data_IF_625303772277
#
_entry.id   IF_625303772277
#
_cell.length_a   1.000
_cell.length_b   1.000
_cell.length_c   1.000
_cell.angle_alpha   90.00
_cell.angle_beta   90.00
_cell.angle_gamma   90.00
#
_symmetry.space_group_name_H-M   'P 1'
#
loop_
_entity.id
_entity.type
_entity.pdbx_description
1 polymer ?
#
# COMPACT_ATOMS: atom_id res chain seq x y z
N UNK A 1 12.04 7.44 -18.08
CA UNK A 1 10.87 8.62 -17.85
C UNK A 1 11.66 9.78 -16.42
N UNK A 2 11.99 9.23 -15.21
CA UNK A 2 12.52 10.22 -14.46
C UNK A 2 13.96 11.19 -14.71
N UNK A 3 15.00 10.52 -15.01
CA UNK A 3 15.81 11.45 -15.33
C UNK A 3 15.19 12.55 -16.64
N UNK A 4 14.22 11.69 -17.70
CA UNK A 4 13.64 12.96 -18.85
C UNK A 4 13.34 14.07 -18.27
N UNK A 5 12.36 13.89 -17.04
CA UNK A 5 11.49 15.00 -15.97
C UNK A 5 11.90 15.89 -15.35
N UNK A 6 13.45 15.08 -14.61
CA UNK A 6 14.42 16.27 -14.30
C UNK A 6 15.17 17.01 -15.36
N UNK A 7 16.01 16.59 -16.00
CA UNK A 7 16.05 17.08 -17.16
C UNK A 7 15.39 18.27 -18.17
N UNK A 8 13.87 18.10 -17.72
CA UNK A 8 13.14 18.64 -19.03
C UNK A 8 12.74 19.94 -18.27
N UNK A 9 13.56 20.99 -19.89
CA UNK A 9 13.34 22.62 -19.63
C UNK A 9 12.41 23.20 -19.62
N UNK A 10 11.68 24.17 -19.02
CA UNK A 10 9.74 24.11 -19.18
C UNK A 10 8.73 23.68 -18.40
N UNK A 11 8.07 24.52 -17.51
CA UNK A 11 6.99 23.70 -16.68
C UNK A 11 6.14 23.16 -17.67
N UNK A 12 5.89 23.11 -18.68
CA UNK A 12 4.30 22.26 -19.02
C UNK A 12 4.69 21.48 -20.21
N UNK A 13 6.11 21.29 -20.74
CA UNK A 13 6.80 19.99 -21.25
C UNK A 13 6.90 18.89 -19.88
N UNK A 14 7.41 19.15 -18.57
CA UNK A 14 7.30 18.80 -17.62
C UNK A 14 5.92 17.73 -17.12
N UNK A 15 5.19 18.92 -17.17
CA UNK A 15 3.78 18.33 -17.15
C UNK A 15 3.52 17.46 -17.65
N UNK A 16 3.30 17.62 -19.26
CA UNK A 16 3.20 16.57 -19.99
C UNK A 16 3.81 15.58 -19.76
N UNK A 17 5.28 15.48 -19.48
CA UNK A 17 5.92 14.02 -19.41
C UNK A 17 5.31 13.20 -17.97
N UNK A 18 4.81 13.99 -16.84
CA UNK A 18 4.61 13.59 -15.42
C UNK A 18 2.97 12.89 -15.82
N UNK A 19 2.36 13.57 -16.75
CA UNK A 19 0.75 12.83 -16.78
C UNK A 19 0.72 11.45 -17.79
N UNK A 20 2.08 11.64 -18.77
CA UNK A 20 2.07 10.21 -19.47
C UNK A 20 2.78 9.39 -18.64
N UNK A 21 3.65 9.59 -17.88
CA UNK A 21 3.94 8.41 -16.81
C UNK A 21 2.86 8.20 -15.82
N UNK A 22 2.41 9.12 -15.09
CA UNK A 22 1.27 8.64 -14.57
C UNK A 22 0.01 7.71 -15.21
N UNK A 23 -0.30 7.97 -16.11
CA UNK A 23 -1.21 7.27 -16.86
C UNK A 23 -0.71 5.98 -17.76
N UNK A 24 0.73 5.82 -17.85
CA UNK A 24 1.66 4.21 -18.30
C UNK A 24 1.30 3.86 -17.38
N UNK A 25 1.61 4.19 -16.06
CA UNK A 25 1.81 3.30 -14.15
C UNK A 25 0.16 2.64 -14.37
N UNK A 26 -0.60 3.49 -14.46
CA UNK A 26 -2.00 3.57 -13.97
C UNK A 26 -2.61 2.54 -15.22
N UNK A 27 -2.25 2.64 -16.24
CA UNK A 27 -2.72 1.36 -17.59
C UNK A 27 -2.28 0.58 -17.42
N UNK A 28 -0.97 -0.18 -17.04
CA UNK A 28 -0.80 -1.02 -16.49
C UNK A 28 -1.15 -1.78 -15.73
N UNK A 29 -1.66 -1.28 -14.18
CA UNK A 29 -2.21 -1.53 -13.32
C UNK A 29 -3.99 -1.61 -13.46
N UNK A 30 -4.20 -0.95 -14.92
CA UNK A 30 -5.63 -1.21 -14.94
C UNK A 30 -5.91 -2.42 -15.55
N UNK A 31 -5.20 -2.63 -16.52
CA UNK A 31 -4.61 -4.02 -17.74
C UNK A 31 -4.76 -5.67 -16.63
N UNK A 32 -3.91 -5.42 -15.97
CA UNK A 32 -3.48 -6.45 -15.24
C UNK A 32 -4.63 -6.94 -13.85
N UNK A 33 -5.28 -5.98 -13.38
CA UNK A 33 -6.03 -5.96 -12.02
C UNK A 33 -7.88 -5.86 -12.39
N UNK A 34 -7.69 -4.93 -13.45
CA UNK A 34 -9.37 -4.64 -13.76
C UNK A 34 -9.92 -4.68 -14.95
N UNK A 35 -9.03 -5.30 -16.12
CA UNK A 35 -10.07 -5.15 -17.25
C UNK A 35 -11.10 -6.35 -16.92
N UNK A 36 -10.94 -7.21 -16.38
CA UNK A 36 -11.87 -8.62 -15.93
C UNK A 36 -13.33 -7.48 -15.84
N UNK A 37 -13.31 -7.02 -14.76
CA UNK A 37 -13.85 -5.82 -14.22
C UNK A 37 -14.60 -4.93 -15.01
N UNK A 38 -13.94 -4.16 -15.93
CA UNK A 38 -14.48 -3.39 -16.55
C UNK A 38 -15.18 -4.00 -17.93
N UNK A 39 -14.78 -4.97 -19.01
CA UNK A 39 -15.16 -6.17 -19.20
C UNK A 39 -16.65 -6.48 -19.22
N UNK A 40 -16.72 -7.07 -17.68
CA UNK A 40 -17.75 -7.46 -17.19
C UNK A 40 -19.38 -6.19 -16.99
N UNK A 41 -18.73 -5.19 -16.57
CA UNK A 41 -19.46 -3.85 -16.67
C UNK A 41 -19.92 -3.75 -18.52
N UNK A 42 -18.94 -3.76 -19.21
CA UNK A 42 -19.38 -3.65 -20.48
C UNK A 42 -20.33 -4.73 -20.93
N UNK A 43 -19.61 -6.07 -20.62
CA UNK A 43 -21.25 -6.97 -20.97
C UNK A 43 -22.60 -6.71 -20.42
N UNK A 44 -22.45 -6.43 -19.25
CA UNK A 44 -23.84 -6.09 -18.69
C UNK A 44 -24.75 -4.47 -19.10
N UNK A 45 -23.57 -3.70 -19.55
CA UNK A 45 -24.35 -2.92 -20.28
C UNK A 45 -24.87 -3.17 -22.09
N UNK A 46 -24.13 -3.81 -22.41
CA UNK A 46 -24.29 -3.67 -23.76
C UNK A 46 -24.65 -5.62 -24.71
N UNK A 47 -24.98 -6.03 -23.76
CA UNK A 47 -25.32 -7.50 -23.98
C UNK A 47 -24.14 -8.28 -24.53
N UNK A 48 -23.27 -7.97 -25.01
CA UNK A 48 -21.74 -8.42 -26.01
C UNK A 48 -21.33 -9.19 -24.90
N UNK A 49 -20.91 -10.51 -24.61
CA UNK A 49 -19.91 -11.01 -24.00
C UNK A 49 -18.36 -10.80 -24.66
N UNK A 50 -17.47 -10.56 -24.13
CA UNK A 50 -16.30 -10.84 -24.65
C UNK A 50 -15.52 -11.74 -23.94
N UNK A 51 -14.92 -12.45 -24.72
CA UNK A 51 -14.48 -13.66 -23.66
C UNK A 51 -12.89 -13.40 -23.35
N UNK A 52 -12.81 -12.82 -22.17
CA UNK A 52 -11.10 -12.78 -21.27
C UNK A 52 -10.58 -13.69 -20.19
N UNK A 53 -9.79 -14.12 -20.62
CA UNK A 53 -8.64 -14.93 -20.36
C UNK A 53 -7.85 -13.80 -19.02
N UNK A 54 -8.09 -14.64 -18.04
CA UNK A 54 -7.49 -13.38 -17.01
C UNK A 54 -5.80 -13.47 -16.95
N UNK A 55 -5.52 -12.74 -17.08
CA UNK A 55 -4.17 -12.59 -17.05
C UNK A 55 -3.45 -12.54 -15.82
N UNK A 56 -2.40 -13.39 -15.35
CA UNK A 56 -1.63 -13.72 -13.96
C UNK A 56 -1.29 -12.04 -13.62
N UNK A 57 -2.24 -11.82 -12.05
CA UNK A 57 -1.72 -10.51 -11.75
C UNK A 57 -0.10 -10.54 -11.00
N UNK A 58 0.55 -9.39 -11.39
CA UNK A 58 2.25 -9.44 -11.08
C UNK A 58 2.04 -9.28 -9.13
N UNK A 59 2.66 -9.69 -8.29
CA UNK A 59 2.36 -9.36 -6.85
C UNK A 59 2.67 -8.36 -6.60
N UNK A 60 1.96 -7.51 -5.65
CA UNK A 60 2.11 -6.10 -5.18
C UNK A 60 1.99 -5.18 -6.21
N UNK A 61 1.57 -5.46 -7.56
CA UNK A 61 1.47 -4.53 -8.35
C UNK A 61 0.40 -2.92 -8.27
N UNK A 62 -0.11 -3.25 -7.29
CA UNK A 62 -0.66 -1.59 -6.41
C UNK A 62 0.70 -0.96 -5.48
N UNK A 63 1.11 -1.70 -5.05
CA UNK A 63 2.30 -1.12 -4.00
C UNK A 63 3.53 -0.60 -4.71
N UNK A 64 3.95 -0.79 -5.72
CA UNK A 64 5.03 -0.61 -6.57
C UNK A 64 4.64 0.71 -7.45
N UNK A 65 3.11 0.20 -7.99
CA UNK A 65 2.30 1.33 -8.95
C UNK A 65 2.68 2.48 -8.25
N UNK A 66 2.51 2.57 -6.65
CA UNK A 66 2.08 3.90 -6.39
C UNK A 66 3.52 4.42 -5.67
N UNK A 67 4.40 3.64 -5.73
CA UNK A 67 6.06 4.07 -5.13
C UNK A 67 6.06 4.91 -6.76
N UNK A 68 6.25 4.03 -7.41
CA UNK A 68 6.51 4.81 -8.83
C UNK A 68 5.91 5.66 -9.17
N UNK A 69 5.01 6.45 -8.50
CA UNK A 69 3.82 7.43 -8.81
C UNK A 69 4.15 8.22 -8.32
N UNK A 70 4.59 7.93 -6.79
CA UNK A 70 4.75 8.83 -5.98
C UNK A 70 6.51 9.81 -6.22
N UNK A 71 6.88 8.76 -6.92
CA UNK A 71 8.38 9.07 -6.93
C UNK A 71 8.51 10.29 -8.20
N UNK A 72 7.97 9.88 -9.29
CA UNK A 72 8.34 10.41 -10.24
C UNK A 72 7.04 12.04 -10.32
N UNK A 73 5.80 11.71 -9.47
CA UNK A 73 5.50 13.28 -8.83
C UNK A 73 6.77 14.05 -8.09
N UNK A 74 7.54 13.63 -6.67
CA UNK A 74 8.33 14.22 -6.19
C UNK A 74 9.50 14.80 -7.04
N UNK A 75 9.75 13.71 -8.04
CA UNK A 75 11.08 14.60 -9.06
C UNK A 75 10.54 15.79 -9.48
N UNK A 76 9.12 15.13 -10.02
CA UNK A 76 8.31 16.68 -10.87
C UNK A 76 8.35 17.80 -9.87
N UNK A 77 8.18 17.42 -8.98
CA UNK A 77 8.03 18.57 -7.81
C UNK A 77 9.52 19.43 -7.19
N UNK A 78 10.64 18.65 -7.71
CA UNK A 78 11.86 18.68 -7.02
C UNK A 78 12.24 18.63 -5.66
N UNK A 79 11.23 17.20 -5.15
CA UNK A 79 11.49 17.15 -3.80
C UNK A 79 12.52 16.15 -3.66
N UNK A 80 12.84 15.14 -4.63
CA UNK A 80 13.97 14.46 -4.73
C UNK A 80 14.47 14.54 -6.53
N UNK A 81 16.08 14.38 -6.45
CA UNK A 81 16.44 14.39 -7.68
C UNK A 81 16.46 12.89 -8.39
N UNK A 82 16.10 13.05 -9.47
CA UNK A 82 16.37 12.07 -10.49
C UNK A 82 17.07 10.89 -9.93
N UNK A 83 17.06 9.71 -9.51
CA UNK A 83 17.73 8.32 -9.06
C UNK A 83 18.85 8.19 -10.68
N UNK A 84 19.94 8.16 -10.65
CA UNK A 84 20.77 7.37 -12.00
C UNK A 84 21.06 5.94 -11.68
N UNK A 85 21.07 5.53 -10.85
CA UNK A 85 21.43 4.34 -10.69
C UNK A 85 20.23 3.41 -11.10
N UNK A 86 20.56 2.70 -12.16
CA UNK A 86 19.03 1.50 -11.96
C UNK A 86 19.17 0.64 -10.89
N UNK A 87 20.08 0.11 -10.67
CA UNK A 87 20.08 -0.87 -9.38
C UNK A 87 19.50 0.02 -8.03
N UNK A 88 20.11 1.22 -7.88
CA UNK A 88 19.08 1.60 -6.56
C UNK A 88 17.49 1.71 -6.79
N UNK A 89 17.46 2.47 -7.88
CA UNK A 89 15.84 2.59 -8.13
C UNK A 89 15.26 1.01 -8.01
N UNK A 90 15.64 0.12 -8.42
CA UNK A 90 15.64 -1.55 -8.73
C UNK A 90 14.93 -1.56 -7.42
N UNK A 91 16.22 -1.48 -6.21
CA UNK A 91 15.74 -1.52 -4.97
C UNK A 91 14.93 -1.15 -3.89
N UNK A 92 14.39 0.19 -4.73
CA UNK A 92 13.90 0.76 -3.74
C UNK A 92 12.55 -0.15 -4.45
N UNK A 93 12.29 0.18 -5.50
CA UNK A 93 10.50 -0.83 -6.06
C UNK A 93 10.53 -1.72 -5.51
N UNK A 94 11.64 -2.73 -5.82
CA UNK A 94 11.73 -4.26 -5.38
C UNK A 94 11.86 -4.80 -3.93
N UNK A 95 11.98 -3.63 -3.18
CA UNK A 95 12.16 -3.80 -1.60
C UNK A 95 11.30 -4.92 -1.16
N UNK A 96 11.50 -6.55 -1.22
CA UNK A 96 10.66 -6.81 -0.70
C UNK A 96 9.77 -6.91 0.63
N UNK A 97 10.59 -6.25 1.61
CA UNK A 97 9.77 -6.33 3.18
C UNK A 97 8.45 -5.78 3.05
N UNK A 98 8.13 -4.77 2.15
CA UNK A 98 7.03 -4.59 2.14
C UNK A 98 5.97 -4.38 1.01
N UNK A 99 6.93 -5.48 -0.21
CA UNK A 99 5.90 -5.60 -1.61
C UNK A 99 4.53 -5.80 -1.73
N UNK A 100 4.40 -6.66 -0.34
CA UNK A 100 3.10 -7.21 -0.69
C UNK A 100 1.53 -6.37 0.37
N UNK A 101 2.35 -6.32 1.34
CA UNK A 101 1.60 -5.74 2.90
C UNK A 101 2.28 -5.13 3.38
N UNK A 102 3.00 -4.12 3.37
CA UNK A 102 4.24 -3.24 4.20
C UNK A 102 3.25 -1.77 4.28
N UNK A 103 3.86 -0.62 4.98
CA UNK A 103 4.09 0.65 4.65
C UNK A 103 4.22 1.10 3.11
N UNK A 104 3.26 1.41 2.99
CA UNK A 104 3.91 2.34 1.16
C UNK A 104 4.79 3.40 1.48
N UNK A 105 6.23 2.67 1.26
CA UNK A 105 7.27 3.57 1.30
C UNK A 105 7.72 4.95 0.53
N UNK A 106 7.81 6.13 0.51
CA UNK A 106 8.38 7.06 -0.07
C UNK A 106 9.98 6.54 -0.48
N UNK A 107 10.12 7.66 -2.28
CA UNK A 107 11.61 6.99 -1.80
C UNK A 107 12.78 8.16 -0.98
N UNK A 108 12.15 9.51 -0.75
CA UNK A 108 12.73 10.43 0.01
C UNK A 108 13.17 10.00 1.52
N UNK A 109 12.64 8.94 1.91
CA UNK A 109 12.75 8.51 2.87
C UNK A 109 13.82 7.55 2.94
N UNK A 110 14.08 6.54 2.45
CA UNK A 110 14.62 5.81 2.34
C UNK A 110 16.46 5.72 1.02
N UNK A 111 15.86 6.88 0.51
CA UNK A 111 16.90 7.10 -0.65
C UNK A 111 18.55 7.36 0.04
N UNK A 112 18.89 7.73 0.97
CA UNK A 112 20.00 7.27 1.73
C UNK A 112 20.24 6.63 2.28
N UNK A 113 19.54 5.81 2.68
CA UNK A 113 19.91 3.71 3.03
C UNK A 113 20.06 3.28 2.25
N UNK A 114 19.27 3.34 0.97
CA UNK A 114 20.10 2.89 -0.06
C UNK A 114 20.84 2.86 -0.32
N UNK A 115 21.57 4.09 -0.22
CA UNK A 115 23.29 4.31 -0.82
C UNK A 115 23.92 3.70 0.81
N UNK A 116 23.64 4.10 1.96
CA UNK A 116 24.51 3.93 3.40
C UNK A 116 23.72 3.77 4.19
N UNK A 117 23.95 2.43 4.56
CA UNK A 117 23.00 2.00 5.64
C UNK A 117 24.20 1.13 6.74
N UNK A 118 23.88 1.00 7.90
CA UNK A 118 24.72 0.43 9.22
C UNK A 118 23.55 -0.32 9.87
N UNK A 119 23.97 -1.58 9.79
CA UNK A 119 23.16 -2.22 10.66
C UNK A 119 23.71 -2.86 11.94
N UNK A 120 23.40 -2.22 13.62
CA UNK A 120 23.70 -2.94 14.61
C UNK A 120 23.13 -4.65 15.27
N UNK A 121 23.75 -4.67 16.10
CA UNK A 121 23.26 -6.33 15.99
C UNK A 121 21.73 -5.97 16.85
N UNK A 122 21.67 -4.80 17.60
CA UNK A 122 20.28 -4.06 18.36
C UNK A 122 19.12 -4.21 17.39
N UNK A 123 19.68 -4.00 16.16
CA UNK A 123 18.73 -4.25 14.98
C UNK A 123 17.86 -5.27 14.49
N UNK A 124 18.87 -6.21 14.54
CA UNK A 124 18.74 -7.58 14.68
C UNK A 124 17.48 -8.28 15.68
N UNK A 125 17.82 -7.83 16.89
CA UNK A 125 17.10 -8.33 18.12
C UNK A 125 15.67 -7.29 17.62
N UNK A 126 16.02 -6.61 17.85
CA UNK A 126 14.07 -5.45 17.43
C UNK A 126 13.84 -5.96 16.47
N UNK A 127 14.41 -5.85 15.11
CA UNK A 127 13.50 -6.46 13.95
C UNK A 127 13.23 -8.00 14.27
N UNK A 128 14.20 -8.64 14.30
CA UNK A 128 12.86 -10.43 14.88
C UNK A 128 12.28 -10.16 15.95
N UNK A 129 12.16 -9.47 16.95
CA UNK A 129 10.83 -9.70 18.16
C UNK A 129 9.22 -8.65 17.40
N UNK A 130 10.39 -7.72 16.58
CA UNK A 130 9.12 -7.01 15.65
C UNK A 130 8.33 -8.11 14.35
N UNK A 131 9.09 -8.71 13.94
CA UNK A 131 8.46 -9.62 12.89
C UNK A 131 7.80 -10.86 13.82
N UNK A 132 8.28 -11.50 14.55
CA UNK A 132 7.43 -12.43 15.76
C UNK A 132 6.03 -12.03 16.19
N UNK A 133 5.91 -10.45 16.80
CA UNK A 133 4.84 -9.78 16.89
C UNK A 133 3.87 -9.70 16.11
N UNK A 134 4.26 -9.19 14.73
CA UNK A 134 3.05 -9.43 13.79
C UNK A 134 3.18 -10.40 12.82
N UNK A 135 3.55 -11.91 13.05
CA UNK A 135 3.15 -13.06 12.77
C UNK A 135 2.54 -13.86 13.92
N UNK A 136 2.77 -13.53 15.24
CA UNK A 136 1.64 -13.64 16.23
C UNK A 136 0.28 -12.82 15.75
N UNK A 137 0.06 -11.88 15.74
CA UNK A 137 -1.27 -10.85 15.89
C UNK A 137 -1.72 -11.85 14.15
N UNK A 138 -1.24 -11.91 13.14
CA UNK A 138 -1.96 -12.59 11.91
C UNK A 138 -2.11 -13.71 12.54
N UNK A 139 -1.26 -14.99 13.42
CA UNK A 139 -2.08 -16.20 12.87
C UNK A 139 -2.79 -16.87 14.35
N UNK A 140 -2.16 -16.07 15.33
CA UNK A 140 -2.98 -16.03 17.13
C UNK A 140 -4.44 -15.62 16.67
N UNK A 141 -4.25 -14.46 16.27
CA UNK A 141 -5.30 -13.58 16.65
C UNK A 141 -6.45 -13.40 15.22
N UNK A 142 -5.50 -12.94 13.69
CA UNK A 142 -6.75 -12.63 12.52
C UNK A 142 -7.50 -13.81 12.25
N UNK A 143 -6.30 -14.97 11.89
CA UNK A 143 -6.95 -15.90 11.40
C UNK A 143 -8.12 -16.60 12.05
N UNK A 144 -7.86 -16.58 13.68
CA UNK A 144 -8.84 -17.08 14.52
C UNK A 144 -10.54 -16.43 14.33
N UNK A 145 -9.86 -15.16 14.51
CA UNK A 145 -11.21 -13.63 14.31
C UNK A 145 -11.78 -13.81 13.16
N UNK A 146 -10.83 -14.27 11.75
CA UNK A 146 -11.30 -14.44 10.56
C UNK A 146 -12.58 -15.60 10.00
N UNK A 147 -12.09 -16.99 11.13
CA UNK A 147 -12.60 -17.87 10.70
C UNK A 147 -14.16 -17.87 11.71
N UNK A 148 -14.36 -16.63 12.51
CA UNK A 148 -15.48 -16.75 13.19
C UNK A 148 -16.55 -15.50 12.36
N UNK A 149 -15.64 -14.43 11.74
CA UNK A 149 -16.30 -13.61 10.46
C UNK A 149 -16.90 -14.60 9.73
N UNK A 150 -15.85 -15.48 9.06
CA UNK A 150 -16.56 -16.29 7.60
C UNK A 150 -17.75 -16.73 7.92
N UNK A 151 -17.56 -17.34 9.05
CA UNK A 151 -19.28 -18.60 9.41
C UNK A 151 -19.73 -17.82 9.51
N UNK A 152 -20.11 -16.51 10.11
CA UNK A 152 -20.89 -15.45 10.65
C UNK A 152 -21.56 -15.08 9.25
N UNK A 153 -20.83 -14.63 7.99
CA UNK A 153 -21.27 -14.40 6.90
C UNK A 153 -21.72 -15.01 6.16
N UNK A 154 -21.31 -16.56 6.48
CA UNK A 154 -21.96 -17.24 5.46
C UNK A 154 -23.10 -17.41 6.29
N UNK A 155 -24.07 -17.12 7.06
CA UNK A 155 -25.20 -17.54 7.39
C UNK A 155 -26.34 -16.52 6.70
N UNK A 156 -27.37 -17.55 6.40
CA UNK A 156 -28.42 -16.83 5.52
C UNK A 156 -28.81 -15.56 5.91
N UNK A 157 -29.82 -14.37 5.68
CA UNK A 157 -30.50 -13.01 6.35
C UNK A 157 -31.68 -14.06 6.92
N UNK A 158 -32.51 -14.71 6.66
CA UNK A 158 -33.17 -15.01 7.47
C UNK A 158 -32.83 -15.69 8.95
N UNK A 159 -32.06 -16.60 8.75
CA UNK A 159 -31.15 -17.18 10.05
C UNK A 159 -30.67 -16.24 11.41
N UNK A 160 -30.14 -15.37 10.30
CA UNK A 160 -28.78 -14.09 11.26
C UNK A 160 -29.79 -13.47 12.13
N UNK A 161 -29.17 -13.70 13.74
CA UNK A 161 -29.59 -13.69 14.88
C UNK A 161 -29.08 -11.84 15.17
N UNK A 162 -29.31 -11.04 15.41
CA UNK A 162 -28.74 -9.72 16.05
C UNK A 162 -27.32 -9.88 16.74
N UNK A 163 -27.56 -10.64 17.56
CA UNK A 163 -26.51 -11.38 18.37
C UNK A 163 -25.29 -11.82 17.77
N UNK A 164 -25.75 -12.45 16.92
CA UNK A 164 -24.67 -13.37 15.84
C UNK A 164 -23.92 -12.70 14.96
N UNK A 165 -24.92 -11.52 14.41
CA UNK A 165 -24.06 -10.27 13.42
C UNK A 165 -23.19 -9.75 13.97
N UNK A 166 -23.73 -9.15 15.62
CA UNK A 166 -22.79 -8.50 16.26
C UNK A 166 -21.26 -8.89 16.45
N UNK A 167 -21.80 -10.28 16.73
CA UNK A 167 -20.35 -11.41 16.80
C UNK A 167 -19.50 -11.06 15.67
N UNK A 168 -20.14 -11.36 14.44
CA UNK A 168 -19.45 -11.40 13.33
C UNK A 168 -18.47 -10.32 12.76
N UNK A 169 -19.10 -9.39 12.89
CA UNK A 169 -18.80 -7.69 12.54
C UNK A 169 -17.39 -7.26 13.55
N UNK A 170 -17.77 -7.55 15.15
CA UNK A 170 -16.43 -7.32 15.88
C UNK A 170 -15.27 -8.23 15.40
N UNK A 171 -15.85 -9.60 15.03
CA UNK A 171 -14.55 -10.47 14.60
C UNK A 171 -13.78 -10.14 13.59
N UNK A 172 -14.68 -9.74 12.59
CA UNK A 172 -14.23 -9.02 11.11
C UNK A 172 -13.36 -7.97 11.18
N UNK A 173 -13.96 -6.60 12.53
CA UNK A 173 -13.29 -5.68 12.89
C UNK A 173 -11.80 -6.32 13.33
N UNK A 174 -11.70 -6.30 13.96
CA UNK A 174 -10.39 -7.31 14.95
C UNK A 174 -9.30 -8.21 14.05
N UNK A 175 -10.19 -9.06 12.70
CA UNK A 175 -9.61 -9.91 11.89
C UNK A 175 -8.51 -8.72 10.80
N UNK A 176 -9.56 -7.76 10.38
CA UNK A 176 -8.55 -7.00 9.41
C UNK A 176 -8.08 -6.40 10.08
N UNK A 177 -7.89 -5.62 11.59
CA UNK A 177 -6.96 -4.78 12.27
C UNK A 177 -6.06 -5.73 12.32
N UNK A 178 -5.83 -6.96 13.22
CA UNK A 178 -4.82 -7.63 13.38
C UNK A 178 -4.35 -8.37 12.00
N UNK A 179 -4.83 -8.30 10.94
CA UNK A 179 -3.61 -8.92 9.87
C UNK A 179 -3.26 -8.08 8.64
N UNK A 180 -3.45 -6.76 8.76
CA UNK A 180 -2.94 -5.28 8.64
C UNK A 180 -2.15 -4.79 8.99
N UNK A 181 -2.42 -4.84 10.53
CA UNK A 181 -1.00 -4.24 11.37
C UNK A 181 -0.57 -5.89 11.68
N UNK A 182 -0.42 -7.07 11.93
CA UNK A 182 0.41 -7.86 11.33
C UNK A 182 1.45 -7.84 10.55
N UNK A 183 0.68 -7.71 8.95
CA UNK A 183 1.73 -7.70 7.79
C UNK A 183 2.78 -6.62 7.94
N UNK A 184 2.05 -5.33 8.59
CA UNK A 184 2.95 -4.04 8.69
C UNK A 184 3.99 -4.18 9.48
N UNK A 185 4.05 -4.91 11.15
CA UNK A 185 4.93 -5.08 12.12
C UNK A 185 5.79 -5.89 11.17
N UNK A 186 5.62 -7.38 10.61
CA UNK A 186 6.58 -7.64 9.62
C UNK A 186 7.33 -7.42 9.00
N UNK A 187 6.95 -6.72 8.07
CA UNK A 187 7.48 -5.54 6.99
C UNK A 187 8.62 -4.51 7.67
N UNK A 188 8.12 -3.76 8.60
CA UNK A 188 8.57 -3.07 9.32
C UNK A 188 10.08 -3.74 10.21
N UNK A 189 9.90 -4.88 10.60
CA UNK A 189 10.49 -5.39 11.03
C UNK A 189 12.18 -6.40 10.65
N UNK A 190 11.64 -6.89 9.13
CA UNK A 190 12.84 -7.20 8.24
C UNK A 190 13.45 -6.04 7.41
N UNK A 191 12.21 -5.00 7.26
CA UNK A 191 13.00 -4.03 6.93
C UNK A 191 14.36 -3.04 8.11
N UNK A 192 14.11 -3.39 9.40
CA UNK A 192 15.32 -3.16 10.22
C UNK A 192 16.52 -4.15 10.07
N UNK A 193 16.17 -5.01 10.29
CA UNK A 193 17.02 -6.04 10.03
C UNK A 193 17.96 -5.90 9.07
N UNK A 194 17.18 -5.73 7.45
CA UNK A 194 18.06 -5.46 6.18
C UNK A 194 18.55 -3.40 6.41
N UNK A 195 18.66 -2.72 7.58
CA UNK A 195 19.29 -1.92 7.76
C UNK A 195 18.14 -0.89 6.90
N UNK A 196 17.34 -0.96 6.96
CA UNK A 196 16.15 0.06 6.80
C UNK A 196 15.30 0.54 7.78
N UNK A 197 14.91 1.95 8.07
CA UNK A 197 13.74 2.33 8.70
C UNK A 197 12.38 2.40 8.26
N UNK A 198 11.96 1.62 7.74
CA UNK A 198 10.11 2.07 8.10
C UNK A 198 9.35 2.79 8.53
N UNK A 199 8.63 3.76 8.11
CA UNK A 199 7.61 4.28 9.39
C UNK A 199 6.41 3.60 9.79
N UNK A 200 5.43 3.49 10.68
CA UNK A 200 4.50 3.22 11.39
C UNK A 200 3.58 2.81 10.31
N UNK A 201 2.70 2.18 10.06
CA UNK A 201 1.22 2.29 9.68
C UNK A 201 -0.22 2.12 10.15
N UNK A 202 0.38 1.71 11.47
CA UNK A 202 -0.70 1.22 12.65
C UNK A 202 -0.25 1.81 13.88
N UNK A 203 -1.53 2.87 14.63
CA UNK A 203 -1.11 3.70 15.83
C UNK A 203 -2.38 3.59 16.86
N UNK A 204 -2.75 2.10 17.02
CA UNK A 204 -3.87 2.07 18.18
C UNK A 204 -4.81 3.13 17.09
N UNK A 205 -5.73 2.75 16.32
CA UNK A 205 -6.63 3.11 15.81
C UNK A 205 -8.21 2.63 16.51
N UNK A 206 -8.26 2.28 17.65
CA UNK A 206 -9.86 1.57 18.01
C UNK A 206 -9.90 3.02 19.14
N UNK A 207 -8.87 3.23 19.49
CA UNK A 207 -8.87 4.21 21.17
C UNK A 207 -8.76 5.78 20.34
N UNK A 208 -9.56 5.49 18.73
CA UNK A 208 -9.71 7.07 18.13
C UNK A 208 -10.80 7.62 18.72
N UNK A 209 -10.65 8.90 19.36
CA UNK A 209 -12.14 9.94 19.75
C UNK A 209 -12.57 10.65 18.40
N UNK A 210 -12.53 10.70 17.06
CA UNK A 210 -12.94 11.22 16.17
C UNK A 210 -12.48 9.98 15.08
N UNK A 211 -13.21 10.50 14.00
CA UNK A 211 -12.85 9.72 12.41
C UNK A 211 -11.52 10.31 12.16
N UNK A 212 -11.39 11.53 12.10
CA UNK A 212 -9.89 12.10 11.86
C UNK A 212 -8.71 12.05 11.81
N UNK A 213 -8.77 10.98 13.60
CA UNK A 213 -8.22 10.64 14.95
C UNK A 213 -7.48 9.02 14.38
N UNK A 214 -9.09 8.75 14.21
CA UNK A 214 -8.72 7.39 13.17
C UNK A 214 -8.20 7.03 12.03
N UNK A 215 -8.55 8.13 10.75
CA UNK A 215 -7.34 7.74 9.83
C UNK A 215 -5.75 8.62 10.12
N UNK A 216 -5.78 8.97 11.25
CA UNK A 216 -4.01 9.59 11.52
C UNK A 216 -3.51 8.51 11.59
N UNK A 217 -4.51 7.09 12.97
CA UNK A 217 -3.91 6.06 13.11
C UNK A 217 -4.03 4.86 12.61
N UNK A 218 -4.91 4.68 12.02
CA UNK A 218 -4.90 3.70 10.49
C UNK A 218 -4.40 3.65 8.90
N UNK A 219 -3.59 2.83 8.84
CA UNK A 219 -2.93 2.76 7.74
C UNK A 219 -2.62 4.07 7.16
N UNK A 220 -1.77 4.57 7.85
CA UNK A 220 -0.98 5.69 8.26
C UNK A 220 0.04 6.01 6.83
N UNK A 221 0.14 5.34 5.78
CA UNK A 221 1.20 5.33 5.14
C UNK A 221 0.39 5.49 3.58
N UNK A 222 -0.71 5.11 3.43
CA UNK A 222 -1.95 4.96 2.59
C UNK A 222 -2.48 6.31 2.62
N UNK A 223 -3.08 6.78 3.90
CA UNK A 223 -3.40 8.14 4.16
C UNK A 223 -2.88 9.21 4.15
N UNK A 224 -1.82 9.10 4.23
CA UNK A 224 -0.48 10.48 4.27
C UNK A 224 -0.14 10.57 2.09
N UNK A 225 0.31 9.31 1.76
CA UNK A 225 -0.27 9.55 0.34
C UNK A 225 -1.15 9.71 -0.77
N UNK A 226 -2.59 9.42 0.04
CA UNK A 226 -3.79 10.11 -0.40
C UNK A 226 -3.56 11.55 -0.10
N UNK A 227 -3.28 12.19 0.79
CA UNK A 227 -2.97 13.13 1.58
C UNK A 227 -2.32 13.92 0.42
N UNK A 228 -0.82 13.33 0.24
CA UNK A 228 -0.20 14.34 -0.33
C UNK A 228 0.32 14.57 -1.77
N UNK A 229 -0.22 13.33 -2.49
CA UNK A 229 -0.60 13.17 -3.93
C UNK A 229 -1.94 13.23 -4.28
N UNK A 230 -2.87 13.40 -3.91
CA UNK A 230 -4.38 13.27 -4.34
C UNK A 230 -4.59 14.66 -4.11
N UNK A 231 -4.96 14.68 -2.14
CA UNK A 231 -5.90 15.90 -1.70
C UNK A 231 -5.87 16.85 -1.95
N UNK A 232 -3.97 17.49 -1.57
CA UNK A 232 -3.62 18.86 -1.68
C UNK A 232 -3.46 18.96 -2.98
N UNK A 233 -3.31 18.50 -4.06
CA UNK A 233 -3.33 19.13 -5.64
C UNK A 233 -4.15 19.23 -5.67
N UNK A 234 -5.25 18.19 -5.42
CA UNK A 234 -6.65 18.93 -5.85
C UNK A 234 -7.24 20.39 -5.07
N UNK A 235 -6.66 20.62 -4.14
CA UNK A 235 -7.40 21.78 -3.70
C UNK A 235 -7.34 22.13 -2.12
N UNK A 236 -7.85 20.33 -1.26
CA UNK A 236 -8.36 19.85 -0.19
C UNK A 236 -7.79 21.17 1.06
N UNK A 237 -6.45 21.78 0.57
CA UNK A 237 -5.85 23.07 1.71
C UNK A 237 -6.10 23.92 2.00
N UNK A 238 -7.61 24.44 1.10
CA UNK A 238 -7.96 25.92 0.94
C UNK A 238 -9.56 25.76 1.82
#
# INVERSE_FOLDING_TARGET
MGLVIDKADGKSKRLSLLWITILLNFAILGYYKYAGFFIDIYADITGQTIEWEAVPLPIGISFYTFQAVSYIIDVYRRDVKAQRSLIDLSLFISLFPQLVAGPIVRYQTIAEQIKQRFVASSDLMIGTRRFIQGLGKKVLIANPMGSVADEVFAISAADLTTGTAWVGIIAYSLQIYFDFSGYSDMAIGLARIFGFNFEENFNYPYIAQSITEFWRRWHISLSSWFRDYVYFPLGGSR
#
